data_IF_118185976204
#
_entry.id   IF_118185976204
#
_cell.length_a   1.000
_cell.length_b   1.000
_cell.length_c   1.000
_cell.angle_alpha   90.00
_cell.angle_beta   90.00
_cell.angle_gamma   90.00
#
_symmetry.space_group_name_H-M   'P 1'
#
loop_
_entity.id
_entity.type
_entity.pdbx_description
1 polymer ?
#
# COMPACT_ATOMS: atom_id res chain seq x y z
N UNK A 1 10.88 2.46 -6.18
CA UNK A 1 10.59 3.38 -6.64
C UNK A 1 9.66 4.54 -5.35
N UNK A 2 10.32 5.93 -5.21
CA UNK A 2 9.29 6.50 -4.90
C UNK A 2 8.16 7.07 -5.51
N UNK A 3 7.25 7.27 -5.11
CA UNK A 3 5.80 7.85 -6.15
C UNK A 3 6.66 9.24 -6.59
N UNK A 4 6.37 10.22 -7.34
CA UNK A 4 6.36 11.39 -7.74
C UNK A 4 5.63 12.44 -6.88
N UNK A 5 6.63 13.41 -6.65
CA UNK A 5 6.30 14.54 -5.83
C UNK A 5 4.66 15.14 -5.87
N UNK A 6 4.59 15.27 -6.85
CA UNK A 6 3.13 15.83 -7.47
C UNK A 6 1.88 14.89 -7.05
N UNK A 7 2.38 13.63 -6.87
CA UNK A 7 1.22 12.19 -6.22
C UNK A 7 1.30 12.13 -4.67
N UNK A 8 1.98 12.59 -4.21
CA UNK A 8 2.36 12.92 -2.31
C UNK A 8 1.64 14.15 -1.92
N UNK A 9 1.94 15.06 -3.01
CA UNK A 9 1.43 16.40 -2.37
C UNK A 9 0.10 15.93 -2.64
N UNK A 10 -1.14 15.44 -3.09
CA UNK A 10 -2.23 14.82 -3.26
C UNK A 10 -2.80 14.22 -2.14
N UNK A 11 -2.29 13.82 -1.07
CA UNK A 11 -2.74 13.52 0.44
C UNK A 11 -1.71 14.11 1.22
N UNK A 12 -1.53 15.41 0.53
CA UNK A 12 -0.38 16.76 2.07
C UNK A 12 -1.32 16.99 3.05
N UNK A 13 -2.48 16.69 3.17
CA UNK A 13 -3.66 16.95 4.41
C UNK A 13 -3.73 15.45 5.31
N UNK A 14 -3.24 14.40 4.98
CA UNK A 14 -3.38 13.45 5.54
C UNK A 14 -2.89 13.01 6.98
N UNK A 15 -3.35 12.74 8.03
CA UNK A 15 -3.05 13.02 9.58
C UNK A 15 -3.20 11.13 9.80
N UNK A 16 -2.51 10.37 9.90
CA UNK A 16 -2.41 9.25 10.49
C UNK A 16 -3.28 9.20 11.65
N UNK A 17 -4.38 7.97 11.88
CA UNK A 17 -5.17 8.22 13.38
C UNK A 17 -4.60 7.19 13.56
N UNK A 18 -3.81 6.73 14.84
CA UNK A 18 -3.28 5.37 14.93
C UNK A 18 -4.39 4.50 15.51
N UNK A 19 -5.45 5.14 16.01
CA UNK A 19 -6.66 4.53 16.41
C UNK A 19 -7.32 3.54 15.42
N UNK A 20 -7.14 4.01 13.92
CA UNK A 20 -7.83 3.00 13.16
C UNK A 20 -7.10 2.10 13.00
N UNK A 21 -5.86 1.63 13.36
CA UNK A 21 -5.29 0.47 12.70
C UNK A 21 -4.94 -0.71 13.79
N UNK A 22 -4.85 -1.72 13.71
CA UNK A 22 -4.51 -2.98 14.41
C UNK A 22 -3.00 -2.85 15.08
N UNK A 23 -2.89 -3.44 16.30
CA UNK A 23 -1.47 -3.54 16.82
C UNK A 23 -0.75 -3.84 16.24
N UNK A 24 -0.40 -4.75 15.21
CA UNK A 24 0.48 -4.46 14.51
C UNK A 24 0.57 -3.58 13.47
N UNK A 25 0.10 -2.76 12.93
CA UNK A 25 0.56 -1.08 12.34
C UNK A 25 1.09 -0.39 13.22
N UNK A 26 -0.03 -0.46 14.63
CA UNK A 26 0.96 0.78 15.45
C UNK A 26 2.50 0.28 16.14
N UNK A 27 2.93 -0.91 16.07
CA UNK A 27 4.22 -1.55 16.02
C UNK A 27 5.14 -1.19 14.74
N UNK A 28 4.74 -1.17 13.90
CA UNK A 28 5.02 -0.68 12.92
C UNK A 28 5.46 1.10 12.82
N UNK A 29 4.66 1.58 12.92
CA UNK A 29 4.72 2.93 13.55
C UNK A 29 5.36 3.57 14.13
N UNK A 30 5.70 2.73 15.49
CA UNK A 30 6.49 3.05 16.21
C UNK A 30 7.86 2.41 15.47
N UNK A 31 8.29 1.93 14.90
CA UNK A 31 9.48 1.29 14.43
C UNK A 31 10.21 2.44 13.55
N UNK A 32 9.25 2.74 12.90
CA UNK A 32 9.51 4.07 11.33
C UNK A 32 9.87 5.16 12.35
N UNK A 33 8.67 5.73 13.40
CA UNK A 33 9.31 6.81 14.60
C UNK A 33 11.28 6.53 15.41
N UNK A 34 11.46 5.14 15.51
CA UNK A 34 12.31 4.91 15.87
C UNK A 34 13.88 5.15 15.24
N UNK A 35 13.34 4.68 14.01
CA UNK A 35 14.27 4.57 12.63
C UNK A 35 14.12 6.27 11.95
N UNK A 36 13.36 7.09 13.00
CA UNK A 36 13.87 8.45 12.34
C UNK A 36 13.04 9.44 11.34
N UNK A 37 11.70 8.23 11.19
CA UNK A 37 10.54 8.52 9.87
C UNK A 37 9.69 9.24 10.40
N UNK A 38 8.78 10.11 9.69
CA UNK A 38 7.51 10.10 9.76
C UNK A 38 5.88 9.27 9.51
N UNK A 39 5.54 8.93 10.18
CA UNK A 39 4.22 8.15 9.93
C UNK A 39 3.07 8.71 8.70
N UNK A 40 3.37 9.76 8.85
CA UNK A 40 2.10 10.73 7.78
C UNK A 40 3.61 10.68 6.75
N UNK A 41 4.31 11.48 6.58
CA UNK A 41 5.08 11.23 5.11
C UNK A 41 5.17 10.30 4.52
N UNK A 42 5.45 8.94 5.42
CA UNK A 42 5.44 7.44 5.21
C UNK A 42 3.76 6.63 4.46
N UNK A 43 3.02 7.28 5.19
CA UNK A 43 1.25 6.69 4.74
C UNK A 43 1.60 7.63 3.51
N UNK A 44 1.77 9.08 3.25
CA UNK A 44 1.32 9.85 2.22
C UNK A 44 1.88 9.33 0.66
N UNK A 45 2.98 8.64 1.02
CA UNK A 45 3.73 8.23 -0.13
C UNK A 45 3.02 6.57 -0.18
N UNK A 46 2.96 5.62 0.52
CA UNK A 46 2.35 4.42 0.56
C UNK A 46 1.29 5.08 -0.48
N UNK A 47 0.18 5.66 -0.62
CA UNK A 47 -1.25 6.18 -0.79
C UNK A 47 -0.96 6.79 -2.03
N UNK A 48 0.37 7.39 -2.29
CA UNK A 48 0.61 7.83 -3.48
C UNK A 48 1.19 6.81 -4.51
N UNK A 49 1.59 5.81 -3.98
CA UNK A 49 2.15 4.67 -4.96
C UNK A 49 0.30 3.40 -5.44
N UNK A 50 -0.34 3.65 -4.06
CA UNK A 50 -1.51 2.81 -4.41
C UNK A 50 -2.57 3.64 -5.41
N UNK A 51 -2.28 5.15 -5.32
CA UNK A 51 -2.76 5.74 -6.46
C UNK A 51 -2.54 5.45 -7.73
N UNK A 52 -0.85 5.65 -7.93
CA UNK A 52 -0.87 5.44 -9.31
C UNK A 52 -0.63 3.82 -10.27
N UNK A 53 -1.20 3.39 -8.83
CA UNK A 53 -1.65 1.53 -9.70
C UNK A 53 -2.90 1.57 -10.27
N UNK A 54 -3.91 2.19 -8.97
CA UNK A 54 -5.60 2.56 -9.51
C UNK A 54 -5.74 3.26 -10.32
N UNK A 55 -4.89 4.65 -10.84
CA UNK A 55 -4.83 5.40 -12.35
C UNK A 55 -4.27 4.74 -13.24
N UNK A 56 -3.52 3.44 -13.22
CA UNK A 56 -2.80 2.87 -14.62
C UNK A 56 -4.21 1.85 -14.54
N UNK A 57 -4.57 0.92 -13.80
CA UNK A 57 -5.74 0.21 -14.30
C UNK A 57 -6.61 0.38 -14.92
N UNK A 58 -6.90 2.24 -14.28
CA UNK A 58 -8.23 2.53 -14.96
C UNK A 58 -7.94 3.02 -15.96
N UNK A 59 -6.63 3.68 -16.28
CA UNK A 59 -5.89 3.84 -17.90
C UNK A 59 -6.27 2.56 -18.49
N UNK A 60 -6.14 1.29 -18.64
CA UNK A 60 -6.46 -0.26 -19.35
C UNK A 60 -7.58 0.05 -19.23
N UNK A 61 -8.12 -0.29 -18.33
CA UNK A 61 -10.05 -0.40 -18.57
C UNK A 61 -10.56 0.65 -19.70
N UNK A 62 -10.47 1.83 -19.41
CA UNK A 62 -10.95 3.31 -20.38
C UNK A 62 -10.14 2.26 -21.82
N UNK A 63 -9.10 2.41 -21.90
CA UNK A 63 -9.06 1.77 -23.27
C UNK A 63 -9.54 0.43 -23.84
N UNK A 64 -9.99 -0.32 -23.12
CA UNK A 64 -10.58 -1.58 -24.01
C UNK A 64 -12.10 -0.79 -23.52
N UNK A 65 -12.57 -0.21 -23.27
CA UNK A 65 -13.90 0.54 -23.38
C UNK A 65 -13.73 1.08 -24.60
N UNK A 66 -12.87 2.15 -25.18
CA UNK A 66 -12.30 2.84 -26.29
C UNK A 66 -12.42 1.79 -27.57
N UNK A 67 -12.16 0.67 -27.09
CA UNK A 67 -11.45 -0.36 -28.40
C UNK A 67 -12.22 -1.26 -28.90
N UNK A 68 -14.01 -1.39 -28.08
CA UNK A 68 -14.96 -1.96 -28.08
C UNK A 68 -14.59 -3.52 -27.55
N UNK A 69 -13.62 -3.59 -26.60
CA UNK A 69 -13.07 -4.67 -26.43
C UNK A 69 -13.75 -5.43 -24.87
N UNK A 70 -14.45 -4.85 -24.14
CA UNK A 70 -14.89 -4.70 -23.02
C UNK A 70 -15.57 -5.96 -22.86
N UNK A 71 -16.39 -6.26 -23.42
CA UNK A 71 -17.60 -7.61 -23.16
C UNK A 71 -16.59 -8.71 -23.60
N UNK A 72 -15.43 -9.07 -24.09
CA UNK A 72 -15.16 -9.79 -24.54
C UNK A 72 -13.99 -10.19 -23.99
N UNK A 73 -13.21 -9.32 -22.99
CA UNK A 73 -12.20 -9.34 -21.70
C UNK A 73 -12.56 -9.87 -20.54
N UNK A 74 -11.28 -10.47 -20.52
CA UNK A 74 -11.93 -11.28 -18.79
C UNK A 74 -10.35 -9.96 -18.08
N UNK A 75 -10.79 -9.34 -17.00
CA UNK A 75 -10.00 -8.81 -16.10
C UNK A 75 -10.55 -9.33 -14.91
N UNK A 76 -8.61 -9.57 -14.40
CA UNK A 76 -8.47 -10.36 -13.09
C UNK A 76 -7.47 -9.20 -12.03
N UNK A 77 -7.91 -8.76 -11.06
CA UNK A 77 -6.87 -7.98 -9.86
C UNK A 77 -6.92 -8.76 -8.92
N UNK A 78 -5.46 -8.95 -8.64
CA UNK A 78 -4.78 -9.57 -7.22
C UNK A 78 -3.47 -9.29 -6.97
N UNK A 79 -3.21 -9.36 -5.51
CA UNK A 79 -1.90 -9.25 -5.20
C UNK A 79 -0.82 -10.01 -5.24
N UNK A 80 -0.21 -10.41 -5.15
CA UNK A 80 1.31 -11.67 -5.22
C UNK A 80 1.53 -12.09 -3.42
N UNK A 81 1.04 -11.00 -2.70
CA UNK A 81 1.60 -11.62 -1.07
C UNK A 81 0.72 -10.12 -0.39
N UNK A 82 0.49 -10.73 0.92
CA UNK A 82 0.21 -9.54 1.77
C UNK A 82 1.13 -8.03 1.99
N UNK A 83 0.59 -7.66 2.59
CA UNK A 83 1.59 -6.33 3.25
C UNK A 83 2.89 -6.48 3.70
N UNK A 84 3.86 -6.02 3.11
CA UNK A 84 5.08 -5.92 3.83
C UNK A 84 5.01 -5.03 5.32
N UNK A 85 5.45 -6.31 6.77
CA UNK A 85 5.32 -6.21 7.43
C UNK A 85 6.77 -5.68 8.63
N UNK A 86 7.99 -6.12 7.87
CA UNK A 86 8.89 -6.01 8.39
C UNK A 86 9.55 -4.83 9.04
N UNK A 87 10.36 -4.35 9.74
CA UNK A 87 10.73 -3.48 10.97
C UNK A 87 11.03 -1.97 9.72
N UNK A 88 10.31 -1.01 9.99
CA UNK A 88 11.06 0.54 9.42
C UNK A 88 12.29 0.20 9.50
N UNK A 89 13.54 0.56 8.31
CA UNK A 89 14.91 1.34 8.64
C UNK A 89 15.89 0.16 8.90
N UNK A 90 15.67 -0.98 8.64
CA UNK A 90 16.51 -2.35 8.34
C UNK A 90 16.94 -2.26 6.99
N UNK A 91 18.15 -2.01 6.87
CA UNK A 91 18.60 -2.57 5.44
C UNK A 91 18.54 -1.70 3.94
N UNK A 92 18.20 -0.87 4.22
CA UNK A 92 17.90 0.06 3.12
C UNK A 92 16.07 0.77 2.96
N UNK A 93 14.87 0.15 3.86
CA UNK A 93 13.70 0.22 3.37
C UNK A 93 13.43 1.44 3.67
N UNK A 94 12.28 2.06 2.61
CA UNK A 94 11.85 3.34 2.71
C UNK A 94 10.62 3.68 3.37
N UNK A 95 10.57 4.80 4.10
CA UNK A 95 9.20 4.72 4.62
C UNK A 95 7.73 4.65 4.35
N UNK A 96 7.86 4.84 2.79
CA UNK A 96 6.57 4.45 1.99
C UNK A 96 5.94 2.52 2.10
N UNK A 97 6.53 1.97 2.94
CA UNK A 97 6.31 0.72 3.29
C UNK A 97 4.89 0.76 4.06
N UNK A 98 3.62 0.85 3.53
CA UNK A 98 2.71 1.51 4.79
C UNK A 98 1.44 0.48 4.94
N UNK A 99 1.70 -0.43 3.79
CA UNK A 99 0.27 -1.08 3.83
C UNK A 99 -0.14 -1.55 5.15
N UNK A 100 -1.60 -2.10 5.34
CA UNK A 100 -2.08 -3.23 6.35
C UNK A 100 -2.69 -4.34 5.89
N UNK A 101 -2.64 -5.64 6.44
CA UNK A 101 -3.31 -6.98 6.06
C UNK A 101 -5.10 -6.63 7.07
N UNK A 102 -5.20 -5.35 7.33
CA UNK A 102 -6.41 -5.24 8.53
C UNK A 102 -6.46 -6.36 9.91
N UNK A 103 -7.40 -7.07 10.11
CA UNK A 103 -7.10 -7.55 11.15
C UNK A 103 -6.14 -9.15 11.37
N UNK A 104 -5.75 -8.93 10.09
CA UNK A 104 -5.16 -10.41 9.92
C UNK A 104 -3.71 -10.44 10.65
N UNK A 105 -3.23 -11.65 10.87
CA UNK A 105 -1.93 -11.80 11.81
C UNK A 105 -1.37 -11.87 10.59
N UNK A 106 0.02 -11.22 10.88
CA UNK A 106 1.14 -11.32 9.62
C UNK A 106 1.44 -10.82 8.79
N UNK A 107 2.18 -10.93 7.76
CA UNK A 107 2.13 -10.31 6.30
C UNK A 107 3.20 -11.37 5.70
N UNK A 108 3.91 -10.23 4.32
CA UNK A 108 5.05 -11.01 3.72
C UNK A 108 6.32 -11.65 4.27
N UNK A 109 6.33 -12.66 3.96
CA UNK A 109 7.10 -13.66 4.18
C UNK A 109 6.52 -15.00 5.52
N UNK A 110 5.40 -14.55 5.54
CA UNK A 110 4.63 -15.17 6.21
C UNK A 110 3.46 -16.55 6.13
N UNK A 111 2.98 -17.19 6.82
CA UNK A 111 2.38 -18.66 6.32
C UNK A 111 1.10 -18.15 7.21
N UNK A 112 0.99 -16.91 8.03
CA UNK A 112 -0.59 -16.23 8.42
C UNK A 112 -1.16 -15.58 7.12
N UNK A 113 -2.46 -15.46 7.45
CA UNK A 113 -3.81 -14.76 7.20
C UNK A 113 -3.42 -14.09 6.40
N UNK A 114 -2.69 -12.52 6.71
CA UNK A 114 -2.11 -11.75 6.91
C UNK A 114 -0.57 -11.78 5.42
N UNK A 115 -0.03 -12.50 5.42
CA UNK A 115 0.67 -13.30 4.02
C UNK A 115 0.02 -13.30 2.99
N UNK A 116 -0.66 -14.19 3.31
CA UNK A 116 -1.79 -15.11 2.16
C UNK A 116 -2.85 -14.49 1.41
N UNK A 117 -4.09 -14.23 2.69
CA UNK A 117 -4.88 -13.27 2.00
C UNK A 117 -4.56 -11.82 1.43
N UNK A 118 -5.23 -11.81 0.15
CA UNK A 118 -5.47 -10.91 -0.61
C UNK A 118 -6.23 -10.66 -1.33
N UNK A 119 -6.60 -8.90 -1.84
CA UNK A 119 -7.63 -8.32 -2.68
C UNK A 119 -7.94 -9.44 -3.70
N UNK A 120 -8.74 -9.54 -4.14
CA UNK A 120 -9.24 -10.39 -5.35
C UNK A 120 -10.60 -9.66 -6.28
#
# INVERSE_FOLDING_TARGET
MNPTEALVKRWSGLKVKESDFPPQMMAKFADVRKAGGDVDDGMRRYLADIESLDDAVGRILKRLDQLGLRENTIVVFNSDQGADMTKAGGGGLRFNQMGSNGPQRGGKHTNWEGGLDVPW
#
